data_IF_719401232774
#
_entry.id   IF_719401232774
#
_cell.length_a   1.000
_cell.length_b   1.000
_cell.length_c   1.000
_cell.angle_alpha   90.00
_cell.angle_beta   90.00
_cell.angle_gamma   90.00
#
_symmetry.space_group_name_H-M   'P 1'
#
loop_
_entity.id
_entity.type
_entity.pdbx_description
1 polymer ?
#
# COMPACT_ATOMS: atom_id res chain seq x y z
N UNK A 1 -26.11 -19.89 -18.99
CA UNK A 1 -24.36 -19.76 -18.83
C UNK A 1 -24.00 -17.83 -18.91
N UNK A 2 -24.73 -17.30 -19.55
CA UNK A 2 -24.70 -15.83 -19.27
C UNK A 2 -25.34 -15.25 -18.34
N UNK A 3 -26.28 -15.62 -17.43
CA UNK A 3 -27.02 -15.25 -16.54
C UNK A 3 -26.03 -15.54 -15.01
N UNK A 4 -25.28 -16.61 -15.40
CA UNK A 4 -24.13 -17.27 -14.44
C UNK A 4 -23.04 -16.63 -13.61
N UNK A 5 -22.42 -15.50 -14.46
CA UNK A 5 -20.95 -15.01 -14.49
C UNK A 5 -21.07 -13.81 -14.56
N UNK A 6 -22.80 -12.71 -14.46
CA UNK A 6 -22.76 -11.27 -14.02
C UNK A 6 -22.18 -11.39 -12.47
N UNK A 7 -22.83 -11.67 -12.10
CA UNK A 7 -22.21 -11.44 -10.48
C UNK A 7 -21.04 -11.49 -10.21
N UNK A 8 -20.28 -12.50 -10.47
CA UNK A 8 -18.98 -12.56 -10.30
C UNK A 8 -18.23 -11.45 -11.11
N UNK A 9 -18.27 -11.13 -12.25
CA UNK A 9 -18.29 -10.27 -12.87
C UNK A 9 -18.49 -8.94 -12.35
N UNK A 10 -19.09 -8.58 -11.61
CA UNK A 10 -20.14 -7.41 -10.92
C UNK A 10 -19.54 -7.32 -9.81
N UNK A 11 -18.76 -8.48 -8.48
CA UNK A 11 -17.60 -8.27 -7.74
C UNK A 11 -16.85 -8.13 -8.12
N UNK A 12 -16.13 -8.21 -9.03
CA UNK A 12 -14.87 -8.44 -9.61
C UNK A 12 -14.65 -6.87 -10.02
N UNK A 13 -15.74 -5.95 -10.54
CA UNK A 13 -15.55 -4.39 -11.02
C UNK A 13 -15.73 -3.59 -10.01
N UNK A 14 -16.28 -4.53 -8.68
CA UNK A 14 -17.17 -3.68 -6.91
C UNK A 14 -15.49 -3.41 -7.09
N UNK A 15 -14.71 -4.77 -6.48
CA UNK A 15 -13.41 -5.29 -5.92
C UNK A 15 -12.47 -4.02 -6.55
N UNK A 16 -12.36 -3.61 -7.85
CA UNK A 16 -11.13 -3.13 -8.64
C UNK A 16 -11.46 -1.70 -9.32
N UNK A 17 -12.84 -1.00 -8.42
CA UNK A 17 -12.55 0.24 -8.96
C UNK A 17 -13.27 0.88 -7.25
N UNK A 18 -13.61 0.09 -6.65
CA UNK A 18 -14.47 0.44 -5.54
C UNK A 18 -13.51 -0.10 -4.05
N UNK A 19 -12.99 -1.41 -4.34
CA UNK A 19 -12.31 -1.32 -3.10
C UNK A 19 -13.16 -2.07 -1.85
N UNK A 20 -14.27 -2.61 -2.68
CA UNK A 20 -15.49 -3.16 -1.72
C UNK A 20 -15.82 -4.44 -2.25
N UNK A 21 -15.99 -4.94 -0.88
CA UNK A 21 -16.58 -6.73 -1.15
C UNK A 21 -18.04 -6.76 -0.57
N UNK A 22 -18.74 -6.83 -1.34
CA UNK A 22 -20.28 -6.81 -1.69
C UNK A 22 -20.16 -8.55 -1.83
N UNK A 23 -20.24 -9.24 -0.99
CA UNK A 23 -20.09 -10.83 -0.93
C UNK A 23 -21.19 -11.54 0.11
N UNK A 24 -22.11 -11.74 0.06
CA UNK A 24 -23.24 -11.99 0.88
C UNK A 24 -23.25 -12.96 1.16
N UNK A 25 -22.93 -13.88 0.46
CA UNK A 25 -22.86 -15.77 0.21
C UNK A 25 -21.52 -16.39 0.47
N UNK A 26 -20.26 -15.66 0.22
CA UNK A 26 -19.08 -16.00 0.42
C UNK A 26 -18.61 -16.49 -0.63
N UNK A 27 -19.29 -16.39 -1.72
CA UNK A 27 -19.04 -17.07 -3.00
C UNK A 27 -18.00 -16.42 -3.65
N UNK A 28 -17.31 -15.54 -3.40
CA UNK A 28 -15.93 -14.99 -4.22
C UNK A 28 -14.52 -15.33 -3.91
N UNK A 29 -13.62 -15.00 -4.82
CA UNK A 29 -12.79 -15.94 -4.31
C UNK A 29 -11.60 -15.30 -3.67
N UNK A 30 -12.09 -13.65 -3.28
CA UNK A 30 -11.21 -12.97 -2.41
C UNK A 30 -11.93 -13.26 -1.35
N UNK A 31 -10.94 -13.37 0.02
CA UNK A 31 -11.92 -13.37 1.55
C UNK A 31 -11.15 -12.45 2.33
N UNK A 32 -12.00 -12.16 2.78
CA UNK A 32 -11.75 -10.66 3.77
C UNK A 32 -11.60 -11.32 5.35
N UNK A 33 -10.62 -11.22 6.04
CA UNK A 33 -10.31 -11.71 7.62
C UNK A 33 -10.68 -10.41 8.58
N UNK A 34 -12.16 -10.27 9.39
CA UNK A 34 -12.41 -9.69 9.61
C UNK A 34 -11.69 -9.72 11.05
N UNK A 35 -11.15 -10.34 11.42
CA UNK A 35 -10.08 -10.30 13.12
C UNK A 35 -8.74 -9.48 12.92
N UNK A 36 -8.19 -9.01 11.59
CA UNK A 36 -6.73 -8.34 11.52
C UNK A 36 -7.05 -7.17 11.62
N UNK A 37 -6.29 -6.68 13.04
CA UNK A 37 -6.13 -5.48 13.69
C UNK A 37 -4.95 -4.82 12.32
N UNK A 38 -5.08 -3.35 12.17
CA UNK A 38 -4.68 -2.84 11.52
C UNK A 38 -3.07 -2.68 11.21
N UNK A 39 -2.30 -2.83 12.35
CA UNK A 39 -0.55 -3.77 11.97
C UNK A 39 -0.23 -4.44 11.12
N UNK A 40 -1.54 -5.09 10.53
CA UNK A 40 -0.90 -6.72 9.87
C UNK A 40 -2.71 -6.20 8.33
N UNK A 41 -2.66 -5.22 8.09
CA UNK A 41 -3.99 -4.89 7.49
C UNK A 41 -3.39 -5.30 5.73
N UNK A 42 -2.26 -5.01 5.54
CA UNK A 42 -2.06 -5.24 4.55
C UNK A 42 -1.49 -7.17 3.85
N UNK A 43 -0.92 -7.49 5.04
CA UNK A 43 -0.46 -8.74 4.82
C UNK A 43 -1.80 -9.86 4.83
N UNK A 44 -2.37 -9.78 5.65
CA UNK A 44 -3.55 -10.44 6.10
C UNK A 44 -5.11 -10.87 6.09
N UNK A 45 -5.37 -9.25 6.03
CA UNK A 45 -6.98 -8.72 5.66
C UNK A 45 -7.42 -9.43 4.49
N UNK A 46 -6.71 -9.55 3.66
CA UNK A 46 -7.42 -10.11 2.73
C UNK A 46 -6.37 -11.24 1.80
N UNK A 47 -7.38 -12.66 1.38
CA UNK A 47 -6.45 -13.17 1.03
C UNK A 47 -7.54 -13.86 -0.45
N UNK A 48 -6.68 -14.89 -1.25
CA UNK A 48 -6.79 -15.73 -2.04
C UNK A 48 -7.64 -17.26 -1.76
N UNK A 49 -8.61 -17.27 -1.44
CA UNK A 49 -9.34 -19.01 -1.81
C UNK A 49 -8.87 -19.50 -3.18
N UNK A 50 -8.25 -20.55 -2.86
CA UNK A 50 -7.39 -21.07 -4.35
C UNK A 50 -8.26 -21.93 -4.87
N UNK A 51 -9.50 -22.29 -3.89
CA UNK A 51 -10.40 -23.55 -4.39
C UNK A 51 -11.65 -22.70 -4.66
N UNK A 52 -11.71 -21.55 -4.40
CA UNK A 52 -13.11 -20.98 -5.14
C UNK A 52 -12.81 -20.17 -6.78
N UNK A 53 -11.34 -20.29 -6.88
CA UNK A 53 -10.86 -19.71 -8.44
C UNK A 53 -11.49 -20.37 -9.14
N UNK A 54 -12.19 -20.00 -10.34
CA UNK A 54 -12.54 -20.20 -11.44
C UNK A 54 -11.92 -20.43 -12.25
N UNK A 55 -11.82 -21.79 -12.96
CA UNK A 55 -10.93 -22.58 -14.11
C UNK A 55 -10.62 -21.63 -15.28
N UNK A 56 -11.27 -20.95 -15.51
CA UNK A 56 -11.25 -19.36 -16.33
C UNK A 56 -10.73 -18.68 -15.73
N UNK A 57 -10.02 -18.11 -14.57
CA UNK A 57 -8.90 -16.99 -14.15
C UNK A 57 -8.03 -17.88 -13.74
N UNK A 58 -7.02 -17.21 -14.43
CA UNK A 58 -5.51 -18.04 -14.22
C UNK A 58 -4.97 -17.49 -12.99
N UNK A 59 -4.52 -18.02 -12.08
CA UNK A 59 -3.60 -17.73 -10.49
C UNK A 59 -3.00 -16.42 -11.13
N UNK A 60 -2.41 -15.86 -12.00
CA UNK A 60 -1.67 -14.41 -12.28
C UNK A 60 -2.36 -13.52 -12.15
N UNK A 61 -3.72 -13.81 -12.77
CA UNK A 61 -4.72 -12.89 -12.93
C UNK A 61 -5.63 -12.70 -11.76
N UNK A 62 -5.58 -13.40 -10.97
CA UNK A 62 -6.43 -14.10 -9.53
C UNK A 62 -5.52 -13.06 -8.64
N UNK A 63 -4.08 -13.19 -8.71
CA UNK A 63 -3.39 -12.18 -7.87
C UNK A 63 -3.56 -10.86 -7.94
N UNK A 64 -3.21 -10.03 -9.43
CA UNK A 64 -3.72 -8.99 -9.91
C UNK A 64 -4.66 -8.19 -9.50
N UNK A 65 -6.17 -9.05 -9.57
CA UNK A 65 -7.61 -8.41 -8.86
C UNK A 65 -7.18 -8.56 -7.33
N UNK A 66 -6.54 -9.56 -6.68
CA UNK A 66 -6.57 -9.12 -5.05
C UNK A 66 -5.12 -7.82 -5.33
N UNK A 67 -4.32 -7.50 -5.79
CA UNK A 67 -3.31 -6.53 -5.53
C UNK A 67 -4.32 -5.40 -5.67
N UNK A 68 -4.68 -4.89 -6.64
CA UNK A 68 -6.26 -3.71 -7.14
C UNK A 68 -6.88 -3.11 -6.01
N UNK A 69 -7.62 -4.44 -5.73
CA UNK A 69 -8.50 -3.69 -4.31
C UNK A 69 -7.85 -3.74 -2.87
N UNK A 70 -6.75 -4.60 -2.63
CA UNK A 70 -5.87 -4.15 -1.65
C UNK A 70 -5.23 -3.03 -1.67
N UNK A 71 -4.85 -2.49 -2.71
CA UNK A 71 -4.28 -1.45 -3.12
C UNK A 71 -5.27 0.33 -2.73
N UNK A 72 -6.72 0.00 -3.59
CA UNK A 72 -7.86 0.53 -3.26
C UNK A 72 -8.39 1.46 -2.01
N UNK A 73 -8.05 0.29 -1.35
CA UNK A 73 -8.19 -0.05 0.20
C UNK A 73 -7.27 0.64 1.35
N UNK A 74 -6.13 0.31 0.72
CA UNK A 74 -5.07 1.09 1.23
C UNK A 74 -5.19 2.62 1.22
N UNK A 75 -5.54 3.17 -0.35
CA UNK A 75 -5.28 4.38 -0.13
C UNK A 75 -6.44 4.98 0.73
N UNK A 76 -7.84 4.18 0.83
CA UNK A 76 -8.89 5.05 1.15
C UNK A 76 -8.65 5.05 2.91
N UNK A 77 -8.40 3.90 3.25
CA UNK A 77 -8.57 3.71 4.87
C UNK A 77 -7.31 4.47 5.33
N UNK A 78 -5.89 4.39 4.91
CA UNK A 78 -4.99 4.71 5.39
C UNK A 78 -4.16 6.12 4.41
N UNK A 79 -4.85 6.46 3.54
CA UNK A 79 -4.03 7.38 3.50
C UNK A 79 -6.08 8.84 3.37
N UNK A 80 -6.79 8.41 3.92
CA UNK A 80 -8.14 9.23 3.73
C UNK A 80 -8.81 10.00 2.22
N UNK A 81 -7.94 9.42 1.30
CA UNK A 81 -8.57 9.67 -0.19
C UNK A 81 -9.91 9.22 -0.33
N UNK A 82 -10.58 9.58 0.84
CA UNK A 82 -12.06 8.32 0.30
C UNK A 82 -12.98 8.97 -1.48
N UNK A 83 -12.51 10.39 -1.27
CA UNK A 83 -12.89 10.63 -3.02
C UNK A 83 -12.55 10.27 -4.21
N UNK A 84 -11.03 9.52 -3.63
CA UNK A 84 -10.16 8.91 -5.13
C UNK A 84 -11.13 7.51 -5.75
N UNK A 85 -11.81 7.49 -6.71
CA UNK A 85 -12.06 6.69 -8.20
C UNK A 85 -11.04 6.84 -9.04
N UNK A 86 -11.20 5.37 -9.19
CA UNK A 86 -10.16 4.92 -10.39
C UNK A 86 -10.80 5.92 -11.74
N UNK A 87 -9.58 6.13 -12.76
CA UNK A 87 -10.52 7.23 -13.59
C UNK A 87 -11.42 6.54 -14.77
N UNK A 88 -12.59 7.14 -15.12
CA UNK A 88 -13.92 7.29 -15.22
C UNK A 88 -13.32 6.37 -17.17
N UNK A 89 -12.32 6.65 -17.77
CA UNK A 89 -12.11 6.53 -18.85
C UNK A 89 -12.06 4.65 -18.73
N UNK A 90 -11.42 4.19 -17.52
CA UNK A 90 -10.91 2.83 -16.97
C UNK A 90 -12.39 2.21 -17.13
N UNK A 91 -13.37 2.74 -16.50
CA UNK A 91 -14.86 2.15 -16.16
C UNK A 91 -15.58 2.32 -17.74
N UNK A 92 -15.15 2.88 -18.53
CA UNK A 92 -15.53 2.51 -19.75
C UNK A 92 -15.32 2.03 -20.53
N UNK A 93 -14.10 0.81 -20.05
CA UNK A 93 -13.20 -0.14 -20.55
C UNK A 93 -14.16 -1.57 -19.82
N UNK A 94 -14.68 -1.56 -18.90
CA UNK A 94 -15.39 -2.52 -18.20
C UNK A 94 -16.24 -2.94 -19.47
N UNK A 95 -16.13 -4.88 -19.59
CA UNK A 95 -17.53 -4.78 -20.57
C UNK A 95 -18.67 -5.25 -20.03
N UNK A 96 -19.45 -3.85 -20.68
CA UNK A 96 -20.37 -3.77 -19.63
C UNK A 96 -21.86 -3.45 -20.89
N UNK A 97 -21.45 -3.45 -22.20
CA UNK A 97 -21.99 -3.98 -23.69
C UNK A 97 -22.61 -5.53 -23.96
N UNK A 98 -23.80 -5.57 -23.34
CA UNK A 98 -24.62 -6.23 -23.81
C UNK A 98 -24.41 -7.31 -25.37
N UNK A 99 -23.64 -6.43 -26.22
CA UNK A 99 -23.70 -6.63 -27.61
C UNK A 99 -22.41 -7.47 -27.95
N UNK A 100 -21.81 -7.93 -27.29
CA UNK A 100 -20.37 -9.03 -27.98
C UNK A 100 -20.34 -10.08 -26.65
N UNK A 101 -21.18 -10.55 -26.72
CA UNK A 101 -20.87 -12.17 -25.76
C UNK A 101 -21.04 -13.42 -26.69
N UNK A 102 -20.63 -13.48 -28.04
CA UNK A 102 -20.15 -14.33 -29.27
C UNK A 102 -19.29 -15.29 -28.30
N UNK A 103 -18.33 -14.90 -27.75
CA UNK A 103 -17.04 -15.80 -27.49
C UNK A 103 -16.35 -15.57 -26.33
N UNK A 104 -16.60 -16.03 -25.09
CA UNK A 104 -15.60 -16.71 -23.85
C UNK A 104 -14.24 -15.90 -23.95
N UNK A 105 -13.67 -16.25 -24.73
CA UNK A 105 -12.33 -15.72 -25.40
C UNK A 105 -12.38 -13.96 -25.49
N UNK A 106 -13.20 -13.45 -26.11
CA UNK A 106 -13.33 -11.84 -26.06
C UNK A 106 -13.66 -11.29 -24.91
N UNK A 107 -14.61 -11.47 -24.27
CA UNK A 107 -14.65 -11.11 -22.73
C UNK A 107 -13.50 -11.36 -21.63
N UNK A 108 -12.77 -12.68 -22.07
CA UNK A 108 -11.34 -12.49 -21.23
C UNK A 108 -10.49 -11.72 -21.49
N UNK A 109 -10.14 -11.51 -22.75
CA UNK A 109 -9.45 -10.59 -22.96
C UNK A 109 -9.42 -8.96 -23.13
N UNK A 110 -11.05 -8.97 -22.84
CA UNK A 110 -11.05 -7.37 -22.31
C UNK A 110 -10.95 -7.24 -20.58
N UNK A 111 -11.45 -8.26 -20.21
CA UNK A 111 -10.90 -8.53 -19.00
C UNK A 111 -9.74 -8.19 -17.49
N UNK A 112 -8.50 -8.95 -18.59
CA UNK A 112 -7.25 -8.95 -18.38
C UNK A 112 -6.68 -7.55 -19.06
N UNK A 113 -7.24 -7.07 -20.29
CA UNK A 113 -6.83 -5.82 -20.26
C UNK A 113 -6.60 -4.63 -19.68
N UNK A 114 -8.38 -4.38 -18.98
CA UNK A 114 -9.16 -3.59 -18.30
C UNK A 114 -8.38 -3.46 -16.63
N UNK A 115 -8.25 -4.77 -16.11
CA UNK A 115 -7.30 -5.20 -14.70
C UNK A 115 -6.25 -4.68 -14.97
N UNK A 116 -5.02 -4.63 -16.45
CA UNK A 116 -3.89 -4.51 -16.49
C UNK A 116 -4.23 -2.88 -16.39
N UNK A 117 -4.86 -2.15 -16.79
CA UNK A 117 -5.29 -0.95 -17.04
C UNK A 117 -5.80 -0.11 -15.67
N UNK A 118 -6.13 -0.89 -15.01
CA UNK A 118 -7.06 -0.52 -13.45
C UNK A 118 -5.64 -0.20 -12.78
N UNK A 119 -4.70 -1.35 -12.57
CA UNK A 119 -3.50 -1.96 -12.01
C UNK A 119 -2.34 -0.86 -11.83
N UNK A 120 -2.42 -0.14 -13.48
CA UNK A 120 -1.31 0.84 -13.33
C UNK A 120 -1.91 2.01 -13.55
N UNK A 121 -3.47 2.31 -12.76
CA UNK A 121 -3.62 3.80 -12.81
C UNK A 121 -3.81 3.76 -11.55
N UNK A 122 -4.18 2.72 -10.46
CA UNK A 122 -4.12 2.42 -8.86
C UNK A 122 -2.60 2.89 -8.75
N UNK A 123 -1.51 2.00 -9.47
CA UNK A 123 -0.29 1.86 -8.99
C UNK A 123 0.19 3.61 -9.18
N UNK A 124 -0.05 4.17 -10.12
CA UNK A 124 0.75 5.52 -10.61
C UNK A 124 0.01 6.38 -9.77
N UNK A 125 -1.40 6.38 -9.11
CA UNK A 125 -2.14 6.51 -7.72
C UNK A 125 -1.11 6.97 -6.57
N UNK A 126 -0.68 5.33 -5.90
CA UNK A 126 -0.06 4.97 -5.13
C UNK A 126 1.15 5.36 -4.97
N UNK A 127 2.11 5.72 -6.35
CA UNK A 127 3.27 6.03 -5.69
C UNK A 127 3.15 7.33 -6.38
N UNK A 128 2.35 8.37 -6.43
CA UNK A 128 1.91 9.50 -6.10
C UNK A 128 1.96 10.16 -4.93
N UNK A 129 1.17 9.05 -3.69
CA UNK A 129 0.75 9.08 -2.73
C UNK A 129 2.19 9.26 -1.62
N UNK A 130 2.52 7.95 -1.68
CA UNK A 130 4.02 7.69 -1.38
C UNK A 130 5.26 8.49 -1.47
N UNK A 131 5.72 9.06 -3.01
CA UNK A 131 6.48 9.79 -2.87
C UNK A 131 6.53 11.96 -2.74
N UNK A 132 4.96 11.61 -3.21
CA UNK A 132 4.90 13.38 -3.15
C UNK A 132 4.04 13.71 -1.83
N UNK A 133 3.04 12.67 -1.13
CA UNK A 133 2.33 13.53 0.09
C UNK A 133 2.98 13.21 1.35
N UNK A 134 3.43 11.28 1.35
CA UNK A 134 4.38 10.77 2.27
C UNK A 134 5.82 11.46 2.61
N UNK A 135 6.36 11.60 1.23
CA UNK A 135 7.83 12.30 0.99
C UNK A 135 8.79 10.88 1.12
N UNK A 136 8.00 9.42 0.95
CA UNK A 136 8.81 8.27 1.45
C UNK A 136 10.84 8.68 0.98
N UNK A 137 11.45 9.03 -0.07
CA UNK A 137 12.19 9.80 -0.16
C UNK A 137 12.87 10.37 1.00
N UNK A 138 12.33 11.17 1.80
CA UNK A 138 12.64 12.02 2.67
C UNK A 138 13.19 11.11 3.91
N UNK A 139 12.27 10.12 4.30
CA UNK A 139 12.04 8.73 5.48
C UNK A 139 13.40 7.99 5.09
N UNK A 140 13.43 7.25 3.47
CA UNK A 140 14.49 7.02 3.72
C UNK A 140 16.04 7.33 3.04
N UNK A 141 16.63 8.66 2.96
CA UNK A 141 17.01 9.38 3.50
C UNK A 141 17.51 9.86 4.56
N UNK A 142 16.59 10.04 5.89
CA UNK A 142 17.13 10.26 7.32
C UNK A 142 17.11 8.78 7.71
N UNK A 143 16.67 7.93 7.41
CA UNK A 143 17.30 6.60 7.60
C UNK A 143 18.86 5.94 7.13
N UNK A 144 19.25 6.30 5.93
CA UNK A 144 20.21 6.31 5.53
C UNK A 144 21.27 7.56 6.17
N UNK A 145 21.23 8.24 6.91
CA UNK A 145 21.76 9.92 7.41
C UNK A 145 21.63 9.17 8.92
N UNK A 146 21.17 8.44 9.48
CA UNK A 146 20.92 9.09 11.04
C UNK A 146 20.80 7.13 11.36
N UNK A 147 20.51 6.18 10.23
CA UNK A 147 20.53 4.87 10.82
C UNK A 147 21.61 4.12 10.32
N UNK A 148 21.87 4.65 9.04
CA UNK A 148 23.42 4.07 8.43
C UNK A 148 24.27 4.74 8.47
N UNK A 149 24.45 5.64 9.73
CA UNK A 149 25.81 6.50 9.79
C UNK A 149 26.28 6.96 8.60
N UNK A 150 25.76 7.53 7.73
CA UNK A 150 26.23 8.27 6.75
C UNK A 150 26.66 9.56 6.71
N UNK A 151 26.61 9.99 8.01
CA UNK A 151 27.21 11.20 8.69
C UNK A 151 27.83 11.22 9.84
N UNK A 152 29.16 11.37 9.83
CA UNK A 152 30.05 11.06 11.00
C UNK A 152 30.10 12.23 11.98
N UNK A 153 29.89 13.35 11.61
CA UNK A 153 29.73 14.61 12.46
C UNK A 153 28.69 14.57 13.64
N UNK A 154 27.66 14.24 12.92
CA UNK A 154 26.68 13.62 14.11
C UNK A 154 26.86 12.66 14.99
N UNK A 155 27.16 11.52 14.50
CA UNK A 155 27.97 11.00 15.45
C UNK A 155 28.78 10.97 15.90
N UNK A 156 29.83 11.84 15.78
CA UNK A 156 30.56 12.40 16.18
C UNK A 156 30.50 12.94 17.89
N UNK A 157 29.65 13.66 17.04
CA UNK A 157 28.73 14.69 18.53
C UNK A 157 27.65 13.81 19.52
N UNK A 158 27.13 12.63 18.65
CA UNK A 158 26.56 12.09 20.01
C UNK A 158 27.07 11.21 20.46
N UNK A 159 28.39 10.50 20.09
CA UNK A 159 29.34 9.63 21.32
C UNK A 159 29.99 10.33 21.92
N UNK A 160 30.65 11.48 21.37
CA UNK A 160 31.67 12.27 22.51
C UNK A 160 30.35 12.72 24.10
N UNK A 161 28.86 13.19 23.36
CA UNK A 161 27.82 13.51 24.61
C UNK A 161 27.36 12.46 25.37
N UNK A 162 27.54 11.34 24.66
CA UNK A 162 27.03 10.07 25.47
C UNK A 162 27.77 9.20 25.91
N UNK A 163 29.01 9.60 25.59
CA UNK A 163 30.19 9.10 26.62
C UNK A 163 30.59 8.99 28.38
N UNK A 164 30.05 10.56 28.63
CA UNK A 164 29.97 10.11 30.20
C UNK A 164 28.54 9.35 31.12
N UNK A 165 27.35 9.54 30.32
CA UNK A 165 25.92 8.71 30.73
C UNK A 165 26.35 7.42 30.06
N UNK A 166 26.72 6.89 29.59
CA UNK A 166 27.12 5.58 29.27
C UNK A 166 28.00 4.63 30.11
N UNK A 167 28.51 5.71 30.16
CA UNK A 167 30.10 5.11 30.83
C UNK A 167 29.89 4.78 32.88
N UNK A 168 28.52 5.32 32.93
CA UNK A 168 27.78 5.21 34.34
C UNK A 168 26.72 3.59 34.58
N UNK A 169 26.50 2.77 35.14
CA UNK A 169 25.57 1.93 35.63
C UNK A 169 24.30 1.83 34.28
N UNK A 170 23.95 1.19 33.76
CA UNK A 170 21.97 0.89 33.14
C UNK A 170 21.55 1.36 33.75
N UNK A 171 20.97 1.01 34.97
CA UNK A 171 20.68 1.42 36.22
C UNK A 171 20.30 2.58 36.41
N UNK A 172 21.45 3.95 36.27
CA UNK A 172 21.34 4.71 36.57
C UNK A 172 20.98 5.83 35.10
N UNK A 173 21.33 5.28 34.06
CA UNK A 173 20.65 6.39 32.89
C UNK A 173 19.40 6.12 32.70
N UNK A 174 19.04 7.34 32.81
CA UNK A 174 17.69 7.70 32.50
C UNK A 174 17.56 8.14 30.98
N UNK A 175 16.21 7.92 30.14
CA UNK A 175 15.81 8.01 28.55
C UNK A 175 15.41 9.69 28.54
N UNK A 176 15.48 10.33 29.78
CA UNK A 176 15.20 11.54 29.29
C UNK A 176 16.40 12.39 29.19
N UNK A 177 17.40 11.73 29.64
CA UNK A 177 19.02 12.49 29.63
C UNK A 177 19.35 12.33 28.20
N UNK A 178 19.00 10.63 27.89
CA UNK A 178 19.45 10.23 26.38
C UNK A 178 19.09 11.16 25.10
N UNK A 179 17.47 10.80 25.21
CA UNK A 179 16.27 11.68 24.59
C UNK A 179 16.90 13.26 24.61
N UNK A 180 17.38 14.12 25.52
CA UNK A 180 17.82 15.56 25.67
C UNK A 180 19.36 15.40 24.87
N UNK A 181 20.44 14.64 25.06
CA UNK A 181 21.58 14.31 24.35
C UNK A 181 21.59 14.82 22.92
N UNK A 182 20.41 13.49 22.45
CA UNK A 182 20.03 13.27 21.16
C UNK A 182 19.68 14.35 20.75
N UNK A 183 18.54 15.36 21.32
CA UNK A 183 18.25 16.52 20.49
C UNK A 183 19.02 17.37 20.64
N UNK A 184 19.80 18.01 21.33
CA UNK A 184 21.32 18.31 21.38
C UNK A 184 22.11 18.38 20.11
N UNK A 185 22.14 16.91 19.73
CA UNK A 185 23.02 16.13 18.85
C UNK A 185 22.87 16.47 17.14
N UNK A 186 21.32 16.02 17.30
CA UNK A 186 20.46 16.73 16.47
C UNK A 186 20.65 18.11 15.95
N UNK A 187 20.35 18.93 16.73
CA UNK A 187 20.67 20.24 16.39
C UNK A 187 21.99 21.05 16.46
N UNK A 188 23.13 20.47 16.59
CA UNK A 188 24.45 20.96 16.24
C UNK A 188 24.48 20.58 15.08
N UNK A 189 23.80 19.36 14.35
CA UNK A 189 24.16 18.73 13.60
C UNK A 189 24.11 19.87 12.36
N UNK A 190 24.87 19.98 10.68
CA UNK A 190 24.21 20.60 9.94
C UNK A 190 23.66 19.59 9.21
N UNK A 191 23.18 18.48 9.43
CA UNK A 191 22.05 17.35 9.10
C UNK A 191 20.52 17.96 9.09
N UNK A 192 20.00 18.98 10.04
CA UNK A 192 18.80 19.53 10.46
C UNK A 192 18.81 20.82 9.34
N UNK A 193 20.16 21.44 8.77
CA UNK A 193 20.06 22.85 8.14
C UNK A 193 19.98 21.96 6.64
N UNK A 194 19.83 21.15 6.37
CA UNK A 194 19.87 20.56 4.94
C UNK A 194 18.03 20.40 4.62
N UNK A 195 17.37 20.73 5.73
CA UNK A 195 15.49 19.88 6.24
C UNK A 195 15.20 21.30 5.64
N UNK A 196 15.10 21.99 5.08
CA UNK A 196 14.43 22.83 5.03
C UNK A 196 14.66 23.79 3.08
N UNK A 197 15.53 23.53 2.55
CA UNK A 197 15.59 24.41 1.08
C UNK A 197 15.56 23.23 0.31
N UNK A 198 13.83 22.97 0.19
CA UNK A 198 13.53 22.51 -1.15
C UNK A 198 12.08 22.23 -0.92
#
# INVERSE_FOLDING_TARGET
MRVTFQPLLDMIVGWTTQGELADPFQEFFIVQDKNVTDGQFWARKYSLASHMIPSFISDPLAKKILLIGKSINFIRVQCDDTQWAVDPEVLRKVPTDGSVFDSITTTFSGLDQFITAALDDVNKRLMRLLFVTYRFDRHAMAVKSYLLLSQGDFIQNLMDNLQDTLSKRATEVHKHNIVGILDSAVRSCSAADKEWDV
#
